data_IF_507052797160
#
_entry.id   IF_507052797160
#
_cell.length_a   1.000
_cell.length_b   1.000
_cell.length_c   1.000
_cell.angle_alpha   90.00
_cell.angle_beta   90.00
_cell.angle_gamma   90.00
#
_symmetry.space_group_name_H-M   'P 1'
#
loop_
_entity.id
_entity.type
_entity.pdbx_description
1 polymer ?
#
# COMPACT_ATOMS: atom_id res chain seq x y z
N UNK A 1 -24.39 -12.04 3.92
CA UNK A 1 -22.73 -11.85 4.60
C UNK A 1 -22.47 -10.59 4.49
N UNK A 2 -21.04 -10.49 5.60
CA UNK A 2 -20.99 -9.24 6.01
C UNK A 2 -19.84 -8.74 5.49
N UNK A 3 -20.49 -7.14 5.15
CA UNK A 3 -19.89 -6.42 4.57
C UNK A 3 -18.30 -6.23 5.29
N UNK A 4 -17.36 -6.51 4.95
CA UNK A 4 -15.56 -6.09 5.20
C UNK A 4 -15.03 -5.06 4.98
N UNK A 5 -15.56 -4.11 3.75
CA UNK A 5 -15.21 -3.10 3.49
C UNK A 5 -15.80 -1.97 4.05
N UNK A 6 -15.44 -1.26 4.88
CA UNK A 6 -15.06 -0.44 5.09
C UNK A 6 -15.27 0.72 4.28
N UNK A 7 -15.50 2.39 4.84
CA UNK A 7 -15.32 3.56 3.88
C UNK A 7 -13.86 3.43 3.85
N UNK A 8 -12.76 3.00 4.11
CA UNK A 8 -11.27 2.99 3.57
C UNK A 8 -10.93 2.11 3.79
N UNK A 9 -11.42 0.82 3.11
CA UNK A 9 -11.14 -0.66 2.76
C UNK A 9 -11.23 -1.17 4.16
N UNK A 10 -10.45 -2.41 4.60
CA UNK A 10 -10.96 -3.47 5.27
C UNK A 10 -9.88 -2.89 6.21
N UNK A 11 -10.12 -2.54 7.97
CA UNK A 11 -9.37 -2.92 9.39
C UNK A 11 -10.34 -3.50 10.07
N UNK A 12 -9.66 -3.59 10.96
CA UNK A 12 -9.51 -3.97 12.68
C UNK A 12 -8.13 -4.45 13.65
N UNK A 13 -8.58 -5.02 14.66
CA UNK A 13 -7.75 -5.38 15.84
C UNK A 13 -6.99 -6.81 14.81
N UNK A 14 -5.27 -6.76 14.93
CA UNK A 14 -4.71 -7.67 14.50
C UNK A 14 -5.34 -9.13 15.37
N UNK A 15 -5.41 -9.90 14.84
CA UNK A 15 -5.39 -11.56 15.50
C UNK A 15 -7.11 -11.74 15.61
N UNK A 16 -7.53 -10.43 15.30
CA UNK A 16 -9.27 -10.81 14.83
C UNK A 16 -9.74 -10.94 13.53
N UNK A 17 -11.21 -11.17 12.91
CA UNK A 17 -11.56 -11.39 12.02
C UNK A 17 -11.86 -10.00 11.68
N UNK A 18 -11.71 -9.35 10.63
CA UNK A 18 -11.27 -9.91 9.55
C UNK A 18 -9.47 -9.54 9.17
N UNK A 19 -8.86 -8.96 10.20
CA UNK A 19 -7.54 -8.83 9.98
C UNK A 19 -6.51 -9.84 10.79
N UNK A 20 -6.52 -11.15 9.85
CA UNK A 20 -5.90 -12.24 10.19
C UNK A 20 -5.28 -12.57 9.13
N UNK A 21 -4.04 -13.51 9.05
CA UNK A 21 -3.27 -13.99 8.08
C UNK A 21 -4.07 -14.50 6.97
N UNK A 22 -4.81 -15.51 7.00
CA UNK A 22 -5.30 -16.27 6.00
C UNK A 22 -6.60 -15.65 5.26
N UNK A 23 -7.02 -14.42 6.43
CA UNK A 23 -7.57 -13.62 5.26
C UNK A 23 -7.35 -12.68 4.28
N UNK A 24 -6.11 -12.14 4.59
CA UNK A 24 -5.06 -11.51 3.78
C UNK A 24 -4.51 -12.35 2.75
N UNK A 25 -4.78 -13.39 3.02
CA UNK A 25 -4.71 -14.50 1.65
C UNK A 25 -5.58 -14.62 0.71
N UNK A 26 -6.98 -14.88 1.52
CA UNK A 26 -7.91 -14.77 0.36
C UNK A 26 -8.31 -13.57 0.23
N UNK A 27 -8.15 -12.56 0.91
CA UNK A 27 -8.28 -11.68 -0.04
C UNK A 27 -7.45 -10.64 -0.81
N UNK A 28 -5.90 -11.18 -0.95
CA UNK A 28 -4.83 -11.00 -1.96
C UNK A 28 -5.62 -11.74 -3.36
N UNK A 29 -5.73 -13.21 -3.12
CA UNK A 29 -6.71 -14.10 -4.39
C UNK A 29 -7.82 -13.28 -4.77
N UNK A 30 -9.08 -13.01 -4.08
CA UNK A 30 -10.13 -12.43 -4.36
C UNK A 30 -9.62 -11.01 -5.45
N UNK A 31 -9.12 -10.32 -5.08
CA UNK A 31 -8.92 -8.94 -5.51
C UNK A 31 -8.20 -9.03 -6.90
N UNK A 32 -6.84 -9.88 -6.67
CA UNK A 32 -6.01 -10.18 -7.88
C UNK A 32 -7.26 -10.68 -8.97
N UNK A 33 -7.89 -11.69 -8.82
CA UNK A 33 -8.98 -12.27 -9.87
C UNK A 33 -9.97 -11.22 -10.33
N UNK A 34 -10.30 -10.57 -9.51
CA UNK A 34 -10.98 -9.80 -10.32
C UNK A 34 -10.73 -8.12 -10.57
N UNK A 35 -9.18 -8.00 -10.37
CA UNK A 35 -8.66 -6.37 -10.85
C UNK A 35 -8.00 -6.68 -11.83
N UNK A 36 -7.47 -7.78 -12.09
CA UNK A 36 -6.49 -8.36 -13.02
C UNK A 36 -6.19 -9.60 -13.88
N UNK A 37 -7.54 -10.47 -13.93
CA UNK A 37 -8.39 -11.29 -14.32
C UNK A 37 -7.04 -12.27 -14.77
N UNK A 38 -6.35 -11.45 -15.83
CA UNK A 38 -5.36 -11.93 -16.76
C UNK A 38 -4.02 -12.18 -16.50
N UNK A 39 -4.01 -11.81 -15.42
CA UNK A 39 -1.92 -11.32 -14.49
C UNK A 39 -2.38 -9.98 -14.68
N UNK A 40 -1.66 -9.51 -14.22
CA UNK A 40 -0.55 -7.97 -13.96
C UNK A 40 0.25 -7.84 -13.32
N UNK A 41 0.29 -6.63 -12.64
CA UNK A 41 1.13 -5.82 -11.64
C UNK A 41 0.59 -5.22 -10.16
N UNK A 42 0.73 -5.57 -9.04
CA UNK A 42 0.23 -4.73 -8.06
C UNK A 42 1.36 -4.18 -7.28
N UNK A 43 1.71 -3.10 -6.95
CA UNK A 43 2.27 -2.28 -5.92
C UNK A 43 1.71 -2.24 -4.46
N UNK A 44 2.84 -2.81 -3.50
CA UNK A 44 2.20 -2.90 -1.80
C UNK A 44 3.40 -2.41 -1.20
N UNK A 45 2.57 -1.10 -0.75
CA UNK A 45 3.46 -0.48 0.14
C UNK A 45 2.45 -0.75 2.22
N UNK A 46 3.23 -0.15 3.25
CA UNK A 46 2.81 0.04 4.30
C UNK A 46 3.20 1.20 5.16
N UNK A 47 2.80 1.01 6.18
CA UNK A 47 3.33 1.87 6.91
C UNK A 47 4.81 1.17 7.91
N UNK A 48 4.63 1.66 9.46
CA UNK A 48 5.47 1.46 10.04
C UNK A 48 5.16 0.36 10.97
N UNK A 49 3.60 -0.33 10.85
CA UNK A 49 3.36 -1.23 11.72
C UNK A 49 4.24 -2.64 11.92
N UNK A 50 3.93 -3.74 12.79
CA UNK A 50 5.06 -4.73 13.39
C UNK A 50 3.92 -5.92 12.66
N UNK A 51 2.75 -5.62 12.58
CA UNK A 51 2.00 -6.55 11.86
C UNK A 51 1.78 -6.12 9.83
N UNK A 52 2.85 -5.11 9.74
CA UNK A 52 2.54 -5.24 8.44
C UNK A 52 3.82 -5.96 7.80
N UNK A 53 4.19 -6.56 8.49
CA UNK A 53 5.65 -7.19 7.71
C UNK A 53 4.93 -8.64 7.41
N UNK A 54 3.62 -8.98 8.18
CA UNK A 54 3.09 -10.32 7.95
C UNK A 54 2.13 -10.32 6.78
N UNK A 55 1.56 -9.13 7.18
CA UNK A 55 0.57 -8.65 6.32
C UNK A 55 1.04 -8.74 4.72
N UNK A 56 2.13 -8.04 4.44
CA UNK A 56 2.51 -8.01 3.11
C UNK A 56 3.27 -9.25 2.56
N UNK A 57 3.93 -10.02 3.51
CA UNK A 57 4.14 -11.47 3.09
C UNK A 57 2.60 -12.36 2.57
N UNK A 58 1.63 -12.40 3.61
CA UNK A 58 0.30 -13.03 3.24
C UNK A 58 -0.29 -12.21 1.91
N UNK A 59 -0.22 -10.93 1.52
CA UNK A 59 -0.79 -9.97 0.44
C UNK A 59 0.26 -10.87 -0.75
N UNK A 60 1.74 -10.80 -0.76
CA UNK A 60 2.61 -11.18 -1.62
C UNK A 60 2.17 -12.33 -1.92
N UNK A 61 2.28 -13.53 -1.34
CA UNK A 61 2.05 -15.15 -1.45
C UNK A 61 0.36 -14.86 -1.99
N UNK A 62 -0.42 -14.49 -1.53
CA UNK A 62 -1.66 -14.76 -2.39
C UNK A 62 -2.10 -13.46 -3.90
N UNK A 63 -1.46 -12.76 -4.08
CA UNK A 63 -1.42 -12.22 -5.58
C UNK A 63 -0.28 -12.86 -6.43
N UNK A 64 0.98 -13.31 -6.04
CA UNK A 64 1.77 -14.42 -6.37
C UNK A 64 0.55 -15.57 -7.02
N UNK A 65 0.79 -16.18 -5.85
CA UNK A 65 -0.69 -17.34 -6.61
C UNK A 65 -1.50 -16.71 -7.59
N UNK A 66 -2.10 -16.20 -7.68
CA UNK A 66 -2.84 -15.59 -8.89
C UNK A 66 -2.08 -15.11 -9.90
N UNK A 67 -1.08 -14.97 -10.41
CA UNK A 67 -0.21 -14.70 -11.54
C UNK A 67 -0.23 -13.22 -11.76
N UNK A 68 -0.24 -12.76 -10.06
CA UNK A 68 0.58 -10.85 -10.27
C UNK A 68 1.74 -11.11 -10.18
N UNK A 69 2.16 -9.69 -10.72
CA UNK A 69 3.45 -9.49 -10.44
C UNK A 69 3.81 -9.05 -9.22
N UNK A 70 4.27 -8.81 -8.20
CA UNK A 70 4.14 -7.73 -6.45
C UNK A 70 5.39 -7.05 -6.68
N UNK A 71 5.24 -5.54 -6.66
CA UNK A 71 6.13 -4.68 -6.48
C UNK A 71 6.08 -4.23 -5.15
N UNK A 72 7.23 -4.82 -4.17
CA UNK A 72 6.77 -4.37 -2.53
C UNK A 72 7.69 -3.22 -2.67
N UNK A 73 7.15 -2.16 -2.25
CA UNK A 73 7.24 -0.34 -2.24
C UNK A 73 8.19 0.35 -1.04
N UNK A 74 8.01 -0.86 0.46
CA UNK A 74 8.62 -1.18 1.26
C UNK A 74 7.66 -0.09 2.41
N UNK A 75 8.04 0.75 3.51
CA UNK A 75 7.41 1.65 3.92
C UNK A 75 7.24 2.91 3.40
N UNK A 76 5.75 3.49 2.93
CA UNK A 76 5.75 3.98 1.86
C UNK A 76 4.24 4.75 2.62
N UNK A 77 4.49 6.17 2.62
CA UNK A 77 2.72 6.93 2.68
C UNK A 77 1.86 6.11 1.75
N UNK A 78 0.43 6.85 2.08
CA UNK A 78 -0.69 6.37 1.27
C UNK A 78 -0.41 6.83 0.18
N UNK A 79 -0.38 8.29 -0.14
CA UNK A 79 -0.51 9.20 -1.20
C UNK A 79 0.90 8.59 -2.22
N UNK A 80 2.50 8.19 -1.66
CA UNK A 80 2.81 8.03 -2.22
C UNK A 80 2.71 6.13 -2.82
N UNK A 81 1.92 5.28 -2.59
CA UNK A 81 1.55 4.49 -3.08
C UNK A 81 0.36 4.63 -3.99
N UNK A 82 -0.34 5.51 -3.84
CA UNK A 82 -1.24 5.91 -5.02
C UNK A 82 -0.10 6.42 -6.06
N UNK A 83 0.28 7.66 -6.29
CA UNK A 83 1.61 7.52 -7.06
C UNK A 83 2.01 6.69 -7.49
N UNK A 84 2.93 6.05 -7.21
CA UNK A 84 4.01 4.77 -7.27
C UNK A 84 2.91 3.85 -8.24
N UNK A 85 1.97 3.68 -7.97
CA UNK A 85 0.96 2.62 -8.54
C UNK A 85 0.66 3.15 -10.16
N UNK A 86 0.70 4.10 -10.16
CA UNK A 86 0.36 4.71 -11.75
C UNK A 86 1.78 5.01 -12.01
N UNK A 87 2.67 5.22 -11.73
CA UNK A 87 4.11 5.91 -12.18
C UNK A 87 4.76 4.38 -12.34
N UNK A 88 4.42 3.45 -11.81
CA UNK A 88 5.28 2.01 -11.86
C UNK A 88 4.45 1.30 -13.07
N UNK A 89 3.18 1.56 -13.05
CA UNK A 89 2.15 0.79 -14.55
C UNK A 89 1.76 -0.01 -13.44
N UNK A 90 1.29 -0.17 -12.45
CA UNK A 90 1.02 -1.31 -12.19
C UNK A 90 -1.02 -1.03 -12.09
N UNK A 91 -1.60 -2.28 -11.94
CA UNK A 91 -2.85 -2.82 -12.36
C UNK A 91 -3.81 -2.16 -11.23
N UNK A 92 -2.83 -2.61 -9.88
CA UNK A 92 -3.71 -1.89 -8.49
C UNK A 92 -2.80 -1.42 -7.55
N UNK A 93 -2.78 -0.90 -6.60
CA UNK A 93 -2.14 -0.43 -5.45
C UNK A 93 -2.76 -1.05 -4.13
N UNK A 94 -1.67 -1.28 -3.13
CA UNK A 94 -2.38 -1.80 -1.83
C UNK A 94 -1.67 -0.89 -1.07
N UNK A 95 -2.31 -0.64 0.18
CA UNK A 95 -2.03 -0.03 1.21
C UNK A 95 -2.08 -0.87 2.59
N UNK A 96 -0.90 -1.18 3.33
CA UNK A 96 -1.28 -1.85 4.76
C UNK A 96 -0.59 -1.11 5.58
N UNK A 97 -2.25 -0.05 6.16
CA UNK A 97 -1.98 0.45 7.36
C UNK A 97 -3.75 0.90 7.82
N UNK A 98 -3.87 1.09 8.67
CA UNK A 98 -4.59 1.54 10.06
C UNK A 98 -5.00 2.93 9.84
N UNK A 99 -3.57 3.67 9.35
CA UNK A 99 -4.19 5.09 9.28
C UNK A 99 -3.74 5.78 10.91
N UNK A 100 -4.42 6.03 11.44
CA UNK A 100 -4.15 6.80 12.62
C UNK A 100 -4.85 6.33 14.13
N UNK A 101 -5.69 5.00 13.91
CA UNK A 101 -5.67 3.97 14.54
C UNK A 101 -4.55 4.06 15.76
N UNK A 102 -4.86 2.82 16.53
CA UNK A 102 -4.62 2.49 17.49
C UNK A 102 -3.11 1.22 16.76
N UNK A 103 -1.97 1.38 18.01
CA UNK A 103 -0.72 0.17 17.44
C UNK A 103 -1.12 -1.17 16.96
N UNK A 104 -2.41 -1.58 17.44
CA UNK A 104 -2.65 -3.26 17.91
C UNK A 104 -3.56 -3.13 16.08
N UNK A 105 -3.98 -2.13 15.49
CA UNK A 105 -4.79 -2.28 14.66
C UNK A 105 -3.99 -2.42 13.40
N UNK A 106 -4.67 -2.41 12.17
CA UNK A 106 -3.59 -2.75 10.97
C UNK A 106 -5.44 -2.49 10.06
N UNK A 107 -5.13 -2.67 8.49
CA UNK A 107 -5.72 -2.45 7.67
C UNK A 107 -5.06 -3.09 6.27
N UNK A 108 -6.30 -3.10 5.37
CA UNK A 108 -5.81 -3.19 3.60
C UNK A 108 -6.45 -2.42 3.21
N UNK A 109 -6.04 -1.28 2.35
CA UNK A 109 -6.61 -0.33 1.26
C UNK A 109 -6.10 -0.40 -0.15
N UNK A 110 -7.45 -0.84 -1.04
CA UNK A 110 -7.12 -1.21 -2.42
C UNK A 110 -7.21 0.63 -3.15
N UNK A 111 -6.08 0.32 -4.17
CA UNK A 111 -6.24 1.65 -4.93
C UNK A 111 -6.78 0.92 -6.32
N UNK A 112 -7.22 1.76 -7.71
CA UNK A 112 -7.65 0.95 -9.15
C UNK A 112 -5.67 1.46 -9.51
N UNK A 113 -5.56 1.40 -11.04
CA UNK A 113 -4.75 2.06 -11.98
C UNK A 113 -4.57 3.33 -11.85
N UNK A 114 -5.16 3.98 -11.51
CA UNK A 114 -5.30 5.42 -11.66
C UNK A 114 -4.46 5.90 -9.78
N UNK A 115 -4.66 4.93 -9.13
CA UNK A 115 -4.41 5.45 -7.86
C UNK A 115 -5.40 5.93 -7.18
N UNK A 116 -6.76 5.99 -7.65
CA UNK A 116 -7.85 6.18 -6.73
C UNK A 116 -8.74 4.81 -6.24
N UNK A 117 -9.62 5.56 -5.00
CA UNK A 117 -10.33 4.29 -4.36
C UNK A 117 -10.58 3.66 -5.39
N UNK A 118 -10.80 1.95 -5.05
CA UNK A 118 -12.52 1.08 -5.95
C UNK A 118 -13.65 1.96 -5.50
N UNK A 119 -14.76 1.64 -6.26
CA UNK A 119 -15.82 1.67 -6.49
C UNK A 119 -16.47 0.70 -5.63
N UNK A 120 -17.73 0.90 -4.60
CA UNK A 120 -18.44 0.13 -4.08
C UNK A 120 -18.45 -1.37 -5.07
N UNK A 121 -19.01 -1.17 -6.29
CA UNK A 121 -19.21 -2.58 -7.37
C UNK A 121 -18.14 -3.18 -7.15
N UNK A 122 -16.71 -2.78 -7.34
CA UNK A 122 -15.75 -3.81 -7.03
C UNK A 122 -15.46 -3.99 -5.83
N UNK A 123 -15.30 -3.45 -5.13
CA UNK A 123 -15.78 -3.94 -3.70
C UNK A 123 -16.38 -5.14 -3.41
N UNK A 124 -17.60 -5.03 -3.92
CA UNK A 124 -18.97 -6.11 -3.61
C UNK A 124 -18.44 -7.26 -4.94
N UNK A 125 -17.72 -7.18 -5.40
CA UNK A 125 -16.97 -8.25 -6.82
C UNK A 125 -15.89 -8.87 -5.65
N UNK A 126 -15.34 -8.71 -5.50
CA UNK A 126 -14.15 -8.66 -4.11
C UNK A 126 -14.90 -9.65 -3.03
N UNK A 127 -15.54 -9.03 -2.51
CA UNK A 127 -16.09 -9.87 -1.23
C UNK A 127 -16.90 -10.52 -2.01
N UNK A 128 -17.95 -11.20 -3.06
CA UNK A 128 -18.80 -12.42 -3.44
C UNK A 128 -17.05 -13.74 -3.67
N UNK A 129 -16.31 -13.03 -3.75
CA UNK A 129 -14.79 -14.43 -3.56
C UNK A 129 -14.25 -14.68 -2.62
N UNK A 130 -14.69 -14.32 -1.50
CA UNK A 130 -13.86 -14.09 -0.32
C UNK A 130 -14.17 -15.52 0.56
N UNK A 131 -15.26 -15.98 0.03
CA UNK A 131 -15.54 -17.14 0.76
C UNK A 131 -15.10 -18.48 0.16
N UNK A 132 -14.44 -18.24 -1.11
CA UNK A 132 -13.87 -19.25 -2.09
C UNK A 132 -12.54 -19.18 -1.30
N UNK A 133 -11.87 -20.59 -1.61
CA UNK A 133 -10.84 -20.89 -1.52
C UNK A 133 -9.75 -20.40 -2.19
N UNK A 134 -8.60 -19.74 -1.34
CA UNK A 134 -7.67 -19.22 -2.70
C UNK A 134 -6.86 -19.98 -3.73
N UNK A 135 -7.13 -19.12 -4.36
CA UNK A 135 -6.60 -20.20 -5.67
C UNK A 135 -4.93 -19.67 -5.70
N UNK A 136 -4.64 -21.14 -6.50
CA UNK A 136 -3.23 -21.20 -6.66
C UNK A 136 -3.01 -21.83 -8.55
N UNK A 137 -2.72 -20.98 -9.26
CA UNK A 137 -2.54 -21.18 -10.57
C UNK A 137 -0.93 -22.16 -11.02
N UNK A 138 -0.82 -22.93 -11.78
CA UNK A 138 0.17 -23.50 -12.22
C UNK A 138 1.10 -23.02 -12.37
N UNK A 139 2.52 -23.87 -12.04
CA UNK A 139 3.65 -22.98 -11.68
C UNK A 139 4.12 -22.28 -12.92
N UNK A 140 3.91 -22.71 -14.06
CA UNK A 140 4.20 -21.74 -15.56
C UNK A 140 3.54 -20.32 -15.55
N UNK A 141 2.38 -20.11 -14.48
CA UNK A 141 1.52 -18.34 -14.89
C UNK A 141 1.48 -18.17 -13.35
N UNK A 142 2.44 -18.44 -12.39
CA UNK A 142 2.74 -17.59 -10.76
C UNK A 142 3.47 -16.26 -11.35
N UNK A 143 3.09 -15.35 -10.94
CA UNK A 143 3.44 -13.74 -10.58
C UNK A 143 5.20 -13.99 -9.91
N UNK A 144 5.74 -12.70 -9.90
CA UNK A 144 6.65 -12.70 -9.27
C UNK A 144 6.90 -11.57 -8.72
N UNK A 145 7.34 -11.58 -7.37
CA UNK A 145 7.83 -10.26 -6.46
C UNK A 145 9.28 -10.13 -6.39
N UNK A 146 9.16 -8.34 -6.48
CA UNK A 146 10.01 -7.84 -6.97
C UNK A 146 10.03 -6.71 -5.78
N UNK A 147 11.42 -6.19 -4.56
CA UNK A 147 11.49 -5.33 -4.06
C UNK A 147 12.25 -4.02 -4.61
N UNK A 148 11.45 -2.51 -4.76
CA UNK A 148 11.39 -1.87 -5.50
C UNK A 148 12.08 -0.48 -4.48
N UNK A 149 13.68 -1.01 -4.66
CA UNK A 149 14.42 -0.13 -3.78
C UNK A 149 14.90 1.46 -4.31
N UNK A 150 13.75 1.79 -5.18
CA UNK A 150 13.80 3.07 -5.85
C UNK A 150 12.76 4.09 -5.62
N UNK A 151 11.73 3.43 -4.83
CA UNK A 151 10.69 4.13 -4.35
C UNK A 151 10.35 5.19 -3.89
N UNK A 152 10.98 5.09 -2.80
CA UNK A 152 11.61 5.88 -1.97
C UNK A 152 11.70 7.28 -2.14
N UNK A 153 12.88 7.33 -3.35
CA UNK A 153 13.44 8.35 -3.61
C UNK A 153 13.09 8.93 -4.99
N UNK A 154 12.10 7.87 -5.99
CA UNK A 154 10.88 8.45 -7.13
C UNK A 154 9.92 9.42 -6.15
N UNK A 155 9.25 9.10 -5.11
CA UNK A 155 8.38 9.60 -4.29
C UNK A 155 8.81 11.32 -3.76
N UNK A 156 10.10 11.26 -2.83
CA UNK A 156 11.12 12.52 -2.86
C UNK A 156 10.63 13.43 -4.15
N UNK A 157 11.51 12.76 -5.26
CA UNK A 157 11.47 13.79 -6.17
C UNK A 157 10.05 14.21 -6.88
N UNK A 158 8.93 13.64 -6.66
CA UNK A 158 8.01 13.69 -7.25
C UNK A 158 7.17 15.17 -5.96
N UNK A 159 7.45 15.14 -4.67
CA UNK A 159 7.12 15.81 -3.74
C UNK A 159 8.07 17.02 -3.72
N UNK A 160 9.31 17.10 -4.22
CA UNK A 160 10.14 18.70 -4.35
C UNK A 160 9.68 19.37 -5.57
N UNK A 161 8.86 18.70 -6.64
CA UNK A 161 8.56 18.90 -8.15
C UNK A 161 7.44 19.20 -8.09
N UNK A 162 6.70 19.31 -7.15
CA UNK A 162 5.19 19.12 -7.09
C UNK A 162 4.89 20.63 -6.59
N UNK A 163 5.75 21.36 -5.99
CA UNK A 163 5.40 22.85 -5.51
C UNK A 163 4.98 23.52 -7.03
N UNK A 164 4.30 24.83 -6.88
CA UNK A 164 4.15 24.98 -7.97
C UNK A 164 5.16 26.19 -8.44
N UNK A 165 6.21 26.87 -7.61
CA UNK A 165 6.84 27.52 -7.56
C UNK A 165 8.06 26.94 -7.08
N UNK A 166 9.59 27.29 -7.40
CA UNK A 166 10.62 26.35 -6.60
C UNK A 166 10.60 26.78 -5.01
N UNK A 167 10.21 26.34 -4.67
CA UNK A 167 9.16 26.40 -2.94
C UNK A 167 11.07 26.18 -2.45
N UNK A 168 11.20 27.69 -1.81
CA UNK A 168 12.87 27.65 -1.25
C UNK A 168 12.79 28.03 0.52
N UNK A 169 12.80 27.03 1.30
CA UNK A 169 12.73 27.31 2.81
C UNK A 169 14.20 27.26 3.69
N UNK A 170 15.09 27.94 2.85
CA UNK A 170 16.38 28.33 2.97
C UNK A 170 15.96 29.41 4.40
N UNK A 171 17.08 29.33 5.53
CA UNK A 171 16.58 29.99 6.71
C UNK A 171 15.95 29.38 7.42
N UNK A 172 14.84 28.52 7.32
CA UNK A 172 13.88 28.20 7.73
C UNK A 172 14.20 27.03 8.81
N UNK A 173 13.76 26.96 10.38
CA UNK A 173 13.97 26.12 11.17
C UNK A 173 12.59 24.96 11.80
N UNK A 174 12.66 23.98 11.04
CA UNK A 174 11.66 23.05 10.95
C UNK A 174 11.73 22.32 12.18
N UNK A 175 10.74 22.28 13.21
CA UNK A 175 10.57 20.50 13.83
C UNK A 175 9.42 20.06 13.16
N UNK A 176 9.66 18.48 12.92
CA UNK A 176 8.44 17.49 12.37
C UNK A 176 8.44 16.49 12.69
N UNK A 177 7.20 16.25 13.93
CA UNK A 177 6.69 14.88 14.32
C UNK A 177 6.30 14.36 12.77
N UNK A 178 6.60 12.49 12.75
CA UNK A 178 6.28 12.33 11.53
C UNK A 178 5.54 10.61 12.35
N UNK A 179 4.73 10.76 13.53
CA UNK A 179 4.36 9.91 14.31
C UNK A 179 4.53 8.37 14.66
N UNK A 180 6.43 8.49 14.34
CA UNK A 180 6.98 7.19 14.24
C UNK A 180 6.04 6.34 12.86
N UNK A 181 5.27 6.93 11.62
CA UNK A 181 4.72 6.48 10.87
C UNK A 181 5.64 6.41 9.55
N UNK A 182 4.70 5.98 8.59
CA UNK A 182 4.81 6.05 6.99
C UNK A 182 6.02 7.12 6.45
N UNK A 183 5.92 8.47 7.01
CA UNK A 183 6.63 9.51 6.49
C UNK A 183 8.03 9.72 7.43
N UNK A 184 8.23 9.05 7.97
CA UNK A 184 9.49 8.77 9.10
C UNK A 184 11.16 8.98 7.99
N UNK A 185 11.01 8.75 7.06
CA UNK A 185 12.05 8.55 6.30
C UNK A 185 11.83 10.04 4.90
N UNK A 186 10.80 9.93 4.59
CA UNK A 186 10.01 10.83 3.28
C UNK A 186 10.21 12.09 3.58
N UNK A 187 9.55 12.70 5.03
CA UNK A 187 9.23 13.97 5.50
C UNK A 187 10.18 14.89 5.45
N UNK A 188 11.35 14.32 6.38
CA UNK A 188 12.39 15.47 6.80
C UNK A 188 12.95 15.50 5.38
N UNK A 189 13.01 14.60 4.66
CA UNK A 189 14.18 14.30 3.30
C UNK A 189 13.92 15.63 2.45
N UNK A 190 12.39 15.42 2.24
CA UNK A 190 11.77 16.85 1.31
C UNK A 190 11.97 17.59 1.73
N UNK A 191 11.77 17.95 3.29
CA UNK A 191 11.56 19.64 3.65
C UNK A 191 13.27 20.16 3.86
N UNK A 192 14.49 18.77 4.06
CA UNK A 192 15.84 19.53 4.28
C UNK A 192 16.29 19.82 2.21
N UNK A 193 15.81 18.86 1.74
CA UNK A 193 16.46 19.01 -0.15
C UNK A 193 15.51 20.56 -0.48
N UNK A 194 14.54 21.12 0.08
CA UNK A 194 14.33 22.65 -0.21
C UNK A 194 15.00 23.30 0.10
N UNK A 195 15.72 23.10 1.60
CA UNK A 195 16.73 24.25 1.95
C UNK A 195 16.35 24.34 4.14
N UNK A 196 15.58 23.65 4.25
CA UNK A 196 15.23 24.08 5.52
C UNK A 196 16.01 23.39 6.99
N UNK A 197 16.25 23.83 7.30
CA UNK A 197 17.01 22.98 8.72
C UNK A 197 15.80 22.51 9.86
N UNK A 198 16.02 20.74 9.33
CA UNK A 198 15.32 19.83 10.04
C UNK A 198 15.79 19.72 11.39
N UNK A 199 14.80 19.48 12.41
CA UNK A 199 14.52 18.84 13.77
C UNK A 199 13.54 17.77 13.31
N UNK A 200 13.57 16.55 13.99
CA UNK A 200 12.74 15.50 13.56
C UNK A 200 12.15 14.97 15.47
N UNK A 201 10.81 14.99 15.57
CA UNK A 201 10.84 14.35 17.22
C UNK A 201 9.55 12.94 17.09
#
# INVERSE_FOLDING_TARGET
>A
MTRVFGTDGVRGTVGSYPMTVDFAVRLASAAGRVLAPNGGSVAVGKDTRISGYMFESALEAGFVAVGMDVKLLQVMPTPGIAYLTRVLGADLGVVISASHNRYDDNGIKFFDRHGSKLDDHTEKQIESLLNETPATFESSRLGRAERRYDAVDRYISFCMQSTAEKLDLSGMRLVVDCANGATYKIAPRVLSALGADVVTV
#
